data_IF_109700744786
#
_entry.id   IF_109700744786
#
_cell.length_a   1.000
_cell.length_b   1.000
_cell.length_c   1.000
_cell.angle_alpha   90.00
_cell.angle_beta   90.00
_cell.angle_gamma   90.00
#
_symmetry.space_group_name_H-M   'P 1'
#
loop_
_entity.id
_entity.type
_entity.pdbx_description
1 polymer ?
#
# COMPACT_ATOMS: atom_id res chain seq x y z
N UNK A 1 0.24 4.99 -22.09
CA UNK A 1 -0.55 3.33 -21.65
C UNK A 1 -0.04 3.83 -19.80
N UNK A 2 -1.51 2.49 -19.32
CA UNK A 2 -1.68 2.00 -18.23
C UNK A 2 -1.22 0.91 -17.98
N UNK A 3 -0.27 0.91 -16.65
CA UNK A 3 0.10 -0.24 -15.78
C UNK A 3 -0.23 -0.86 -14.89
N UNK A 4 -1.49 -2.09 -14.87
CA UNK A 4 -2.06 -2.47 -13.26
C UNK A 4 -1.47 -3.50 -13.48
N UNK A 5 -1.34 -3.78 -12.26
CA UNK A 5 -0.65 -5.26 -11.47
C UNK A 5 -0.89 -5.42 -10.26
N UNK A 6 -0.74 -6.24 -9.60
CA UNK A 6 -0.78 -7.02 -8.38
C UNK A 6 0.38 -6.33 -7.59
N UNK A 7 0.08 -6.37 -6.33
CA UNK A 7 1.35 -5.60 -5.83
C UNK A 7 2.51 -6.10 -5.45
N UNK A 8 2.72 -7.37 -5.89
CA UNK A 8 3.96 -8.01 -5.45
C UNK A 8 5.00 -7.40 -7.16
N UNK A 9 4.25 -8.03 -8.27
CA UNK A 9 4.26 -7.52 -9.51
C UNK A 9 5.20 -6.44 -9.37
N UNK A 10 4.18 -5.24 -9.12
CA UNK A 10 4.69 -3.77 -8.63
C UNK A 10 6.01 -3.71 -8.30
N UNK A 11 5.88 -4.35 -7.24
CA UNK A 11 6.84 -3.91 -6.05
C UNK A 11 8.29 -4.77 -7.09
N UNK A 12 8.46 -5.77 -7.84
CA UNK A 12 9.56 -6.13 -8.72
C UNK A 12 9.63 -5.13 -9.87
N UNK A 13 8.37 -4.72 -10.97
CA UNK A 13 8.54 -3.58 -11.38
C UNK A 13 9.41 -2.74 -11.10
N UNK A 14 9.06 -2.14 -10.31
CA UNK A 14 9.49 -0.56 -9.42
C UNK A 14 11.05 -1.02 -8.95
N UNK A 15 11.26 -1.95 -8.55
CA UNK A 15 12.48 -2.14 -7.53
C UNK A 15 12.13 -1.59 -6.43
N UNK A 16 11.21 -1.71 -5.71
CA UNK A 16 10.33 -1.21 -4.33
C UNK A 16 10.46 -2.72 -3.38
N UNK A 17 10.48 -1.97 -2.02
CA UNK A 17 10.30 -2.65 -1.05
C UNK A 17 8.43 -3.44 -1.11
N UNK A 18 8.40 -4.42 -0.38
CA UNK A 18 7.16 -5.18 0.29
C UNK A 18 6.25 -4.30 0.44
N UNK A 19 5.00 -4.87 0.76
CA UNK A 19 4.04 -3.86 1.50
C UNK A 19 4.22 -4.15 2.84
N UNK A 20 4.83 -5.09 3.70
CA UNK A 20 4.90 -5.27 4.90
C UNK A 20 5.47 -3.88 5.40
N UNK A 21 6.68 -3.74 4.19
CA UNK A 21 7.71 -2.67 4.72
C UNK A 21 8.01 -1.66 5.86
N UNK A 22 8.37 -0.87 6.32
CA UNK A 22 8.27 0.63 7.19
C UNK A 22 7.97 2.08 5.68
N UNK A 23 8.96 1.51 4.83
CA UNK A 23 8.66 2.70 3.78
C UNK A 23 7.86 1.61 2.45
N UNK A 24 6.45 1.53 2.35
CA UNK A 24 5.94 0.63 1.74
C UNK A 24 5.06 1.25 0.12
N UNK A 25 5.24 2.56 0.43
CA UNK A 25 4.16 3.10 -0.63
C UNK A 25 5.25 3.86 -2.22
N UNK A 26 4.92 3.29 -3.27
CA UNK A 26 5.30 3.34 -4.18
C UNK A 26 5.43 5.17 -4.90
N UNK A 27 4.19 5.58 -4.56
CA UNK A 27 4.44 6.47 -5.21
C UNK A 27 4.14 7.91 -4.05
N UNK A 28 4.26 7.91 -2.75
CA UNK A 28 4.46 8.92 -2.06
C UNK A 28 5.73 8.49 -0.86
N UNK A 29 6.40 9.37 -0.33
CA UNK A 29 7.25 8.98 1.10
C UNK A 29 6.93 8.67 2.01
N UNK A 30 5.41 8.24 2.61
CA UNK A 30 4.69 7.88 3.83
C UNK A 30 5.79 6.86 4.21
N UNK A 31 5.52 7.02 5.69
CA UNK A 31 5.91 5.79 6.95
C UNK A 31 4.65 5.04 7.52
N UNK A 32 5.02 3.93 7.33
CA UNK A 32 4.44 2.65 7.94
C UNK A 32 3.41 3.59 9.33
N UNK A 33 3.94 4.17 10.37
CA UNK A 33 3.32 4.92 11.25
C UNK A 33 2.82 6.19 11.27
N UNK A 34 2.55 6.65 10.11
CA UNK A 34 1.60 7.75 9.74
C UNK A 34 0.62 7.37 8.70
N UNK A 35 0.36 6.38 8.78
CA UNK A 35 -0.55 5.95 7.86
C UNK A 35 -1.98 6.51 8.46
N UNK A 36 -2.33 6.24 9.88
CA UNK A 36 -3.78 6.28 10.31
C UNK A 36 -3.78 7.71 10.77
N UNK A 37 -2.93 8.62 10.39
CA UNK A 37 -2.73 9.95 10.76
C UNK A 37 -4.11 10.58 9.44
N UNK A 38 -4.77 11.45 10.07
CA UNK A 38 -6.01 11.49 9.17
C UNK A 38 -5.90 13.02 8.76
N UNK A 39 -4.53 13.64 9.36
CA UNK A 39 -4.78 14.86 9.82
C UNK A 39 -3.54 15.43 7.96
N UNK A 40 -3.12 14.42 7.16
CA UNK A 40 -2.15 14.49 6.40
C UNK A 40 -2.59 14.06 4.90
N UNK A 41 -2.35 14.91 4.29
CA UNK A 41 -2.84 14.76 3.10
C UNK A 41 -1.80 13.86 2.11
N UNK A 42 -2.08 13.13 1.25
CA UNK A 42 -0.99 12.08 0.53
C UNK A 42 -0.96 12.42 -0.71
N UNK A 43 -0.34 12.92 -1.32
CA UNK A 43 -0.05 13.39 -2.75
C UNK A 43 1.05 12.65 -3.68
N UNK A 44 1.05 12.83 -4.67
CA UNK A 44 2.08 11.16 -5.61
C UNK A 44 3.03 12.51 -5.42
N UNK A 45 4.14 11.88 -4.37
CA UNK A 45 5.61 12.88 -4.85
C UNK A 45 6.81 12.76 -5.46
N UNK A 46 6.64 11.55 -5.60
CA UNK A 46 7.90 10.31 -6.00
C UNK A 46 7.96 10.45 -7.67
N UNK A 47 9.17 11.04 -8.39
CA UNK A 47 9.30 10.82 -9.60
C UNK A 47 10.50 9.56 -9.74
N UNK A 48 9.85 9.25 -11.71
CA UNK A 48 11.06 8.16 -11.56
C UNK A 48 12.37 8.84 -11.97
N UNK A 49 12.85 9.96 -12.53
CA UNK A 49 13.91 10.54 -12.37
C UNK A 49 14.82 10.38 -10.75
N UNK A 50 14.75 10.37 -9.79
CA UNK A 50 15.03 10.36 -8.12
C UNK A 50 14.68 9.30 -7.41
N UNK A 51 14.45 8.01 -8.47
CA UNK A 51 13.63 6.83 -7.96
C UNK A 51 14.72 6.24 -6.83
N UNK A 52 16.21 6.44 -7.09
CA UNK A 52 17.38 5.45 -6.56
C UNK A 52 17.60 6.75 -5.05
N UNK A 53 17.19 7.71 -5.03
CA UNK A 53 17.30 8.66 -3.95
C UNK A 53 16.25 8.91 -2.46
N UNK A 54 14.96 7.60 -2.94
CA UNK A 54 13.94 7.67 -2.22
C UNK A 54 14.22 6.58 -1.15
N UNK A 55 13.50 6.46 0.35
CA UNK A 55 13.54 5.34 0.87
C UNK A 55 12.69 4.46 0.26
N UNK A 56 12.66 2.88 0.77
CA UNK A 56 12.33 1.63 -0.01
C UNK A 56 12.61 1.25 -1.54
N UNK A 57 13.47 2.09 -2.07
CA UNK A 57 14.13 1.52 -3.74
C UNK A 57 15.00 1.38 -3.74
N UNK A 58 14.88 0.34 -4.03
CA UNK A 58 16.57 -0.68 -3.95
C UNK A 58 17.19 -0.93 -5.09
N UNK A 59 16.28 -0.65 -6.42
CA UNK A 59 16.64 -1.25 -7.91
C UNK A 59 16.00 -0.06 -8.62
N UNK A 60 16.88 -0.01 -9.82
CA UNK A 60 16.53 1.14 -11.15
C UNK A 60 14.89 0.40 -11.72
N UNK A 61 13.78 0.81 -11.76
CA UNK A 61 12.62 -0.05 -12.39
C UNK A 61 12.79 -0.71 -13.91
N UNK A 62 12.40 -1.63 -14.16
CA UNK A 62 12.39 -2.48 -15.27
C UNK A 62 11.83 -1.31 -16.59
N UNK A 63 10.11 -0.40 -16.16
CA UNK A 63 9.81 0.23 -17.05
C UNK A 63 10.16 1.84 -16.58
N UNK A 64 11.00 1.87 -16.53
CA UNK A 64 11.32 3.78 -16.33
C UNK A 64 10.60 4.41 -17.19
N UNK A 65 10.34 4.21 -18.55
CA UNK A 65 9.25 4.94 -19.77
C UNK A 65 8.40 5.05 -19.38
N UNK A 66 7.37 4.20 -18.16
CA UNK A 66 6.13 4.63 -17.92
C UNK A 66 6.40 5.67 -16.30
N UNK A 67 5.79 6.85 -16.69
CA UNK A 67 5.72 7.75 -15.47
C UNK A 67 4.95 6.84 -14.33
N UNK A 68 5.11 7.22 -12.79
CA UNK A 68 4.62 7.01 -11.74
C UNK A 68 3.27 7.30 -12.07
N UNK A 69 2.67 8.38 -12.66
CA UNK A 69 1.02 8.21 -12.67
C UNK A 69 0.19 7.57 -13.25
N UNK A 70 0.95 6.53 -14.14
CA UNK A 70 0.56 5.67 -14.64
C UNK A 70 0.36 4.19 -14.31
N UNK A 71 0.86 4.07 -12.98
CA UNK A 71 1.16 2.45 -12.44
C UNK A 71 -0.01 2.74 -11.42
N UNK A 72 -1.03 1.50 -11.71
CA UNK A 72 -2.01 1.52 -11.56
C UNK A 72 -1.57 0.29 -10.05
N UNK A 73 -2.61 0.25 -9.20
CA UNK A 73 -2.69 -1.38 -8.39
C UNK A 73 -4.07 -2.05 -8.78
N UNK A 74 -3.65 -3.09 -8.70
CA UNK A 74 -4.99 -3.89 -9.41
C UNK A 74 -6.00 -3.78 -8.12
N UNK A 75 -7.67 -3.40 -8.66
CA UNK A 75 -7.88 -3.24 -8.01
C UNK A 75 -8.78 -4.81 -7.32
N UNK A 76 -8.69 -5.26 -8.34
CA UNK A 76 -9.42 -6.74 -7.59
C UNK A 76 -8.69 -7.11 -6.38
N UNK A 77 -7.34 -7.21 -6.48
CA UNK A 77 -6.72 -7.12 -5.31
C UNK A 77 -6.11 -6.64 -4.17
N UNK A 78 -6.60 -4.75 -4.46
CA UNK A 78 -6.99 -4.45 -3.49
C UNK A 78 -8.28 -4.43 -2.82
N UNK A 79 -9.39 -4.27 -3.42
CA UNK A 79 -10.70 -5.27 -3.00
C UNK A 79 -10.82 -6.49 -1.91
N UNK A 80 -9.60 -7.18 -1.96
CA UNK A 80 -9.56 -8.68 -1.48
C UNK A 80 -8.89 -8.29 0.31
N UNK A 81 -7.94 -7.59 -0.38
CA UNK A 81 -7.25 -7.23 1.00
C UNK A 81 -8.11 -6.01 2.18
N UNK A 82 -8.56 -5.31 1.60
CA UNK A 82 -9.56 -4.29 1.97
C UNK A 82 -10.98 -5.31 2.89
N UNK A 83 -11.58 -6.02 2.13
CA UNK A 83 -12.52 -7.55 2.37
C UNK A 83 -11.93 -8.08 3.54
N UNK A 84 -10.55 -8.81 3.40
CA UNK A 84 -9.95 -9.22 4.64
C UNK A 84 -9.50 -8.59 5.89
N UNK A 85 -8.89 -7.29 5.93
CA UNK A 85 -9.23 -6.45 7.16
C UNK A 85 -10.14 -6.24 7.85
N UNK A 86 -11.82 -5.86 7.12
CA UNK A 86 -12.84 -6.07 7.89
C UNK A 86 -13.19 -6.95 8.16
N UNK A 87 -13.43 -7.94 7.65
CA UNK A 87 -14.04 -9.42 7.95
C UNK A 87 -12.82 -9.69 9.66
N UNK A 88 -11.64 -9.30 9.07
CA UNK A 88 -10.97 -9.78 10.60
C UNK A 88 -11.51 -8.86 12.04
N UNK A 89 -11.16 -7.53 11.31
CA UNK A 89 -12.44 -6.51 12.20
C UNK A 89 -13.86 -7.14 13.04
N UNK A 90 -14.77 -7.56 11.88
CA UNK A 90 -16.05 -8.32 12.31
C UNK A 90 -16.51 -9.01 13.20
N UNK A 91 -15.33 -10.12 12.99
CA UNK A 91 -15.08 -11.29 13.69
C UNK A 91 -14.30 -10.97 14.98
N UNK A 92 -13.40 -10.15 15.25
CA UNK A 92 -12.84 -9.79 16.24
C UNK A 92 -13.81 -8.97 16.95
N UNK A 93 -15.21 -7.94 17.15
CA UNK A 93 -16.07 -7.74 17.40
C UNK A 93 -16.65 -8.37 18.02
N UNK A 94 -17.30 -9.80 17.06
CA UNK A 94 -18.31 -10.67 17.81
C UNK A 94 -17.73 -11.45 18.60
N UNK A 95 -16.56 -12.46 18.14
CA UNK A 95 -16.14 -13.00 19.73
C UNK A 95 -16.22 -12.41 20.99
N UNK A 96 -15.88 -11.13 20.76
CA UNK A 96 -15.97 -10.17 21.81
C UNK A 96 -17.43 -9.72 22.56
N UNK A 97 -17.95 -9.58 21.72
CA UNK A 97 -19.15 -9.73 22.08
C UNK A 97 -20.16 -11.00 23.25
N UNK A 98 -19.74 -12.27 22.25
CA UNK A 98 -20.11 -13.06 23.02
C UNK A 98 -19.24 -13.76 24.17
N UNK A 99 -18.03 -13.59 23.97
CA UNK A 99 -17.16 -14.17 25.59
C UNK A 99 -17.49 -12.92 26.70
N UNK A 100 -18.29 -11.47 26.61
CA UNK A 100 -19.05 -11.06 27.49
C UNK A 100 -20.02 -10.46 26.98
N UNK A 101 -20.84 -11.44 27.53
CA UNK A 101 -22.59 -11.35 27.20
C UNK A 101 -23.12 -9.92 28.57
N UNK A 102 -22.74 -9.53 29.30
CA UNK A 102 -23.08 -8.98 30.30
C UNK A 102 -21.70 -6.99 30.78
N UNK A 103 -21.68 -6.75 29.53
CA UNK A 103 -21.66 -5.16 29.80
C UNK A 103 -22.49 -4.21 28.81
N UNK A 104 -23.23 -4.10 28.51
CA UNK A 104 -23.74 -3.01 27.89
C UNK A 104 -25.42 -2.84 29.02
#
# INVERSE_FOLDING_TARGET
>A
MYFSADWKFLSICLGFNSANSTFFCPWCTIFKKEIADTNKEWTITKQMKNINTYNGHYSIPLFNMISFDYWISDELHIMLCITDRLWNLLLQKLVISMILPEKL
#
